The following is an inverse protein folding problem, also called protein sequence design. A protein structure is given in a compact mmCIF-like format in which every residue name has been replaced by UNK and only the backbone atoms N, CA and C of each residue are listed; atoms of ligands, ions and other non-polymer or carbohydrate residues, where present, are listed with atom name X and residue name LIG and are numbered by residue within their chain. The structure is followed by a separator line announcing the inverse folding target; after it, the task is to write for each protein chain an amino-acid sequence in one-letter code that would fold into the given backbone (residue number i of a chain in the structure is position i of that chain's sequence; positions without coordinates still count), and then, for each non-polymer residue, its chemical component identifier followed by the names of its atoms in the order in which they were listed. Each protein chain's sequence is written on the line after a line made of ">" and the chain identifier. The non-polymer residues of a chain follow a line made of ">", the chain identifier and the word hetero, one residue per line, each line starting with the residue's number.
data_IF_736611172612
#
_entry.id   IF_736611172612
#
_cell.length_a   1.000
_cell.length_b   1.000
_cell.length_c   1.000
_cell.angle_alpha   90.00
_cell.angle_beta   90.00
_cell.angle_gamma   90.00
#
_symmetry.space_group_name_H-M   'P 1'
#
loop_
_entity.id
_entity.type
_entity.pdbx_description
1 polymer ?
#
# COMPACT_ATOMS: atom_id res chain seq x y z
N UNK A 1 -1.55 -20.59 20.25
CA UNK A 1 -1.32 -18.81 19.80
C UNK A 1 -0.83 -19.41 18.34
N UNK A 2 -1.64 -18.48 17.69
CA UNK A 2 -1.35 -18.48 16.17
C UNK A 2 0.32 -17.97 15.53
N UNK A 3 0.33 -18.92 14.58
CA UNK A 3 1.60 -19.36 14.14
C UNK A 3 2.55 -17.48 13.79
N UNK A 4 1.61 -17.22 12.94
CA UNK A 4 1.58 -16.04 12.28
C UNK A 4 1.40 -14.80 13.18
N UNK A 5 1.52 -15.19 14.77
CA UNK A 5 1.98 -13.72 15.93
C UNK A 5 3.29 -13.82 16.17
N UNK A 6 3.62 -15.13 16.33
CA UNK A 6 5.13 -15.63 16.78
C UNK A 6 6.05 -14.19 16.87
N UNK A 7 6.00 -13.59 15.31
CA UNK A 7 7.06 -12.60 15.13
C UNK A 7 6.94 -11.05 16.22
N UNK A 8 5.74 -11.27 16.91
CA UNK A 8 5.49 -9.98 18.01
C UNK A 8 6.20 -10.24 19.25
N UNK A 9 6.60 -11.65 19.27
CA UNK A 9 6.90 -12.32 21.04
C UNK A 9 8.66 -11.30 20.84
N UNK A 10 9.01 -11.40 19.29
CA UNK A 10 10.52 -11.05 19.53
C UNK A 10 11.06 -9.78 19.04
N UNK A 11 9.52 -8.80 18.74
CA UNK A 11 9.91 -7.44 19.09
C UNK A 11 9.21 -6.71 21.05
N UNK A 12 9.34 -7.98 21.60
CA UNK A 12 8.95 -7.53 22.85
C UNK A 12 7.39 -7.59 23.52
N UNK A 13 6.60 -8.00 22.90
CA UNK A 13 5.27 -8.67 23.00
C UNK A 13 5.18 -9.61 24.05
N UNK A 14 4.68 -9.41 25.24
CA UNK A 14 3.93 -10.46 25.69
C UNK A 14 2.90 -11.34 25.48
N UNK A 15 3.07 -12.68 25.52
CA UNK A 15 1.50 -13.36 25.13
C UNK A 15 0.50 -12.78 25.86
N UNK A 16 0.25 -12.06 27.19
CA UNK A 16 -0.46 -11.52 27.31
C UNK A 16 -1.18 -10.32 26.50
N UNK A 17 -0.13 -9.37 26.06
CA UNK A 17 -0.46 -8.71 25.55
C UNK A 17 -1.32 -8.56 23.93
N UNK A 18 -0.49 -9.79 23.28
CA UNK A 18 -0.88 -10.48 22.14
C UNK A 18 -2.66 -10.78 22.20
N UNK A 19 -2.49 -11.51 23.78
CA UNK A 19 -4.41 -12.24 23.63
C UNK A 19 -5.06 -10.80 24.03
N UNK A 20 -4.39 -9.70 24.52
CA UNK A 20 -5.67 -9.18 24.69
C UNK A 20 -5.65 -7.90 22.97
N UNK A 21 -4.56 -8.25 22.14
CA UNK A 21 -4.93 -7.66 21.08
C UNK A 21 -6.15 -8.15 20.47
N UNK A 22 -6.09 -9.46 20.41
CA UNK A 22 -7.08 -10.83 19.80
C UNK A 22 -8.58 -10.58 20.26
N UNK A 23 -8.41 -10.41 21.61
CA UNK A 23 -9.57 -9.83 22.35
C UNK A 23 -9.87 -8.42 21.68
N UNK A 24 -9.46 -7.28 21.49
CA UNK A 24 -9.58 -5.95 20.71
C UNK A 24 -9.78 -6.32 19.80
N UNK A 25 -9.52 -6.98 18.79
CA UNK A 25 -9.79 -7.30 16.80
C UNK A 25 -11.05 -7.96 16.93
N UNK A 26 -11.29 -9.19 18.04
CA UNK A 26 -12.87 -9.61 18.10
C UNK A 26 -13.93 -8.46 18.77
N UNK A 27 -13.49 -7.74 19.41
CA UNK A 27 -14.60 -6.54 20.03
C UNK A 27 -14.73 -5.87 19.19
N UNK A 28 -13.93 -5.52 17.52
CA UNK A 28 -14.12 -4.68 16.64
C UNK A 28 -14.53 -5.16 15.37
N UNK A 29 -15.05 -6.72 15.46
CA UNK A 29 -15.24 -7.25 14.34
C UNK A 29 -14.35 -7.92 13.30
N UNK A 30 -13.05 -7.84 13.77
CA UNK A 30 -12.05 -8.32 12.81
C UNK A 30 -10.99 -9.54 13.60
N UNK A 31 -12.13 -10.27 14.05
CA UNK A 31 -11.70 -11.62 15.01
C UNK A 31 -11.24 -13.00 14.07
N UNK A 32 -9.79 -12.59 13.95
CA UNK A 32 -9.00 -13.66 13.41
C UNK A 32 -8.26 -12.93 12.22
N UNK A 33 -8.25 -11.63 12.11
CA UNK A 33 -7.49 -10.58 11.12
C UNK A 33 -6.06 -9.85 11.81
N UNK A 34 -5.98 -10.22 12.89
CA UNK A 34 -4.69 -9.69 14.04
C UNK A 34 -3.48 -9.99 12.84
N UNK A 35 -3.18 -11.60 12.38
CA UNK A 35 -2.20 -11.65 11.23
C UNK A 35 -2.18 -11.44 10.52
N UNK A 36 -3.15 -11.20 9.46
CA UNK A 36 -3.19 -10.08 8.12
C UNK A 36 -3.18 -8.72 8.66
N UNK A 37 -3.03 -7.96 9.74
CA UNK A 37 -2.84 -6.80 10.45
C UNK A 37 -1.43 -6.48 10.57
N UNK A 38 -0.90 -7.27 11.30
CA UNK A 38 0.73 -7.84 11.34
C UNK A 38 1.74 -7.80 10.05
N UNK A 39 0.72 -8.84 9.20
CA UNK A 39 1.37 -8.90 7.75
C UNK A 39 1.63 -7.42 7.46
N UNK A 40 0.36 -6.75 6.98
CA UNK A 40 0.01 -5.56 6.44
C UNK A 40 1.06 -4.54 6.63
N UNK A 41 1.91 -4.67 8.61
CA UNK A 41 2.15 -3.33 8.83
C UNK A 41 3.38 -3.88 9.54
N UNK A 42 4.00 -4.81 9.06
CA UNK A 42 5.33 -5.92 9.42
C UNK A 42 6.87 -4.38 9.08
N UNK A 43 6.99 -4.23 8.09
CA UNK A 43 7.99 -3.31 7.79
C UNK A 43 7.98 -1.92 8.42
N UNK A 44 7.07 -1.70 9.15
CA UNK A 44 6.83 -0.48 9.93
C UNK A 44 6.74 -0.97 11.29
N UNK A 45 6.28 -1.76 11.44
CA UNK A 45 6.31 -2.22 12.99
C UNK A 45 7.72 -3.22 13.62
N UNK A 46 8.51 -3.62 12.94
CA UNK A 46 10.02 -4.64 12.67
C UNK A 46 10.78 -3.81 13.53
N UNK A 47 10.95 -2.69 13.12
CA UNK A 47 12.02 -1.58 13.68
C UNK A 47 11.45 -0.73 15.37
N UNK A 48 10.26 -1.53 15.76
CA UNK A 48 9.38 -0.42 17.02
C UNK A 48 9.72 -1.38 17.87
N UNK A 49 9.57 -0.63 19.56
CA UNK A 49 10.05 -1.63 20.66
C UNK A 49 8.81 -1.89 20.98
N UNK A 50 8.45 -3.15 21.43
CA UNK A 50 6.97 -3.86 22.24
C UNK A 50 5.69 -2.87 22.76
N UNK A 51 6.17 -1.77 23.37
CA UNK A 51 5.20 -0.74 24.07
C UNK A 51 4.96 0.10 22.22
N UNK A 52 5.35 0.38 21.76
CA UNK A 52 5.18 1.38 20.04
C UNK A 52 4.30 0.55 19.21
N UNK A 53 4.67 -0.93 19.21
CA UNK A 53 4.03 -2.00 18.40
C UNK A 53 2.31 -2.38 19.23
N UNK A 54 2.44 -2.49 20.48
CA UNK A 54 1.31 -2.59 21.33
C UNK A 54 0.05 -1.48 21.03
N UNK A 55 0.75 -0.31 21.22
CA UNK A 55 0.17 0.69 20.91
C UNK A 55 -0.44 0.82 19.05
N UNK A 56 0.28 0.75 18.76
CA UNK A 56 0.04 0.79 17.07
C UNK A 56 -0.78 0.08 16.58
N UNK A 57 -0.48 -1.60 17.15
CA UNK A 57 -1.72 -2.81 16.76
C UNK A 57 -2.96 -2.28 17.41
N UNK A 58 -3.01 -1.66 18.45
CA UNK A 58 -4.93 -1.56 19.38
C UNK A 58 -5.10 -0.59 18.40
N UNK A 59 -4.60 0.42 18.05
CA UNK A 59 -5.23 1.22 16.69
C UNK A 59 -5.84 0.66 15.51
N UNK A 60 -5.08 0.11 15.56
CA UNK A 60 -5.10 -0.78 13.52
C UNK A 60 -6.62 -1.71 14.01
N UNK A 61 -6.84 -2.26 14.81
CA UNK A 61 -7.70 -3.13 15.35
C UNK A 61 -8.78 -2.96 15.56
N UNK A 62 -9.15 -1.99 15.83
CA UNK A 62 -9.89 -0.61 16.53
C UNK A 62 -10.79 -0.20 15.09
N UNK A 63 -10.24 -0.16 13.70
CA UNK A 63 -10.86 0.20 12.40
C UNK A 63 -11.16 -0.93 11.55
N UNK A 64 -12.58 -0.62 11.24
CA UNK A 64 -13.49 -1.35 10.02
C UNK A 64 -12.76 -1.37 8.90
N UNK A 65 -11.50 -2.26 8.38
CA UNK A 65 -11.15 -2.44 6.74
C UNK A 65 -11.11 -3.91 6.95
N UNK A 66 -11.39 -4.53 5.01
CA UNK A 66 -11.26 -5.64 4.90
C UNK A 66 -9.73 -6.00 4.94
N UNK A 67 -9.22 -6.64 6.07
CA UNK A 67 -7.80 -6.41 6.12
C UNK A 67 -7.29 -7.85 5.05
N UNK A 68 -8.24 -9.14 4.73
CA UNK A 68 -7.86 -10.13 4.36
C UNK A 68 -8.20 -9.33 2.32
N UNK A 69 -8.82 -8.73 2.32
CA UNK A 69 -8.22 -8.12 1.23
C UNK A 69 -7.66 -7.31 0.51
N UNK A 70 -6.94 -6.36 1.55
CA UNK A 70 -5.50 -5.51 1.92
C UNK A 70 -3.96 -6.26 1.61
N UNK A 71 -4.72 -7.50 2.33
CA UNK A 71 -2.98 -8.33 2.05
C UNK A 71 -3.42 -8.90 1.09
N UNK A 72 -4.33 -9.60 0.23
CA UNK A 72 -4.20 -9.68 -1.37
C UNK A 72 -3.70 -8.60 -1.90
N UNK A 73 -4.42 -7.64 -2.57
CA UNK A 73 -3.56 -6.44 -2.69
C UNK A 73 -2.19 -6.49 -2.35
N UNK A 74 -1.71 -6.10 -1.13
CA UNK A 74 -0.23 -6.34 -0.62
C UNK A 74 0.47 -7.39 -2.09
N UNK A 75 0.08 -8.44 -1.54
CA UNK A 75 0.20 -10.03 -2.37
C UNK A 75 0.37 -9.27 -3.46
N UNK A 76 -0.53 -8.76 -3.90
CA UNK A 76 -0.57 -8.68 -5.76
C UNK A 76 0.16 -7.42 -6.10
N UNK A 77 0.61 -6.84 -5.50
CA UNK A 77 1.46 -5.74 -5.46
C UNK A 77 3.12 -5.73 -5.31
N UNK A 78 3.13 -6.81 -4.26
CA UNK A 78 4.55 -7.45 -3.36
C UNK A 78 5.01 -8.43 -4.37
N UNK A 79 4.41 -9.34 -4.80
CA UNK A 79 4.86 -10.38 -5.94
C UNK A 79 5.43 -10.11 -7.18
N UNK A 80 5.58 -8.43 -7.36
CA UNK A 80 6.44 -7.78 -7.98
C UNK A 80 7.58 -7.02 -7.10
N UNK A 81 8.07 -7.43 -6.36
CA UNK A 81 9.66 -7.73 -5.35
C UNK A 81 9.40 -6.46 -4.65
N UNK A 82 10.56 -6.53 -3.91
CA UNK A 82 11.12 -5.28 -3.12
C UNK A 82 12.36 -4.75 -4.44
N UNK A 83 11.45 -3.70 -5.26
CA UNK A 83 12.35 -2.63 -6.27
C UNK A 83 13.43 -2.56 -5.30
N UNK A 84 14.74 -3.07 -6.13
CA UNK A 84 15.99 -2.68 -5.98
C UNK A 84 16.17 -1.10 -5.69
N UNK A 85 17.06 -0.82 -4.09
CA UNK A 85 17.13 1.06 -4.01
C UNK A 85 17.68 1.31 -4.59
N UNK A 86 18.63 0.77 -5.92
CA UNK A 86 19.17 1.40 -7.05
C UNK A 86 18.41 1.84 -7.81
N UNK A 87 17.53 0.79 -8.02
CA UNK A 87 16.33 0.80 -9.56
C UNK A 87 15.20 2.06 -8.78
N UNK A 88 14.83 2.06 -7.60
CA UNK A 88 13.89 2.61 -6.94
C UNK A 88 14.55 4.49 -7.39
N UNK A 89 16.05 4.60 -6.98
CA UNK A 89 16.96 6.09 -7.10
C UNK A 89 16.28 6.33 -8.71
N UNK A 90 16.86 5.61 -9.49
CA UNK A 90 17.19 5.31 -11.05
C UNK A 90 15.34 5.95 -11.62
N UNK A 91 14.52 5.38 -11.22
CA UNK A 91 12.80 5.60 -11.26
C UNK A 91 12.32 7.11 -10.70
N UNK A 92 13.38 7.53 -9.16
CA UNK A 92 12.16 8.31 -9.15
C UNK A 92 13.24 9.66 -9.54
N UNK A 93 14.36 9.66 -10.11
CA UNK A 93 15.15 10.77 -11.02
C UNK A 93 13.93 11.14 -12.26
N UNK A 94 13.81 10.20 -12.57
CA UNK A 94 12.12 9.78 -14.32
C UNK A 94 11.20 10.65 -13.92
N UNK A 95 10.73 10.91 -12.48
CA UNK A 95 9.18 11.40 -12.34
C UNK A 95 9.26 12.60 -12.35
N UNK A 96 9.83 13.19 -12.77
CA UNK A 96 9.80 14.74 -13.06
C UNK A 96 9.56 14.96 -14.96
N UNK A 97 10.52 14.08 -15.19
CA UNK A 97 10.50 14.35 -16.58
C UNK A 97 8.82 13.57 -17.37
N UNK A 98 8.57 12.76 -16.92
CA UNK A 98 7.54 11.55 -16.59
C UNK A 98 6.16 13.11 -16.37
N UNK A 99 5.75 13.67 -15.27
CA UNK A 99 4.91 14.51 -14.68
C UNK A 99 4.93 15.56 -16.09
N UNK A 100 5.44 16.24 -16.74
CA UNK A 100 6.13 16.60 -17.66
C UNK A 100 5.41 16.29 -18.66
N UNK A 101 5.96 15.40 -19.56
CA UNK A 101 5.49 14.66 -20.51
C UNK A 101 4.03 13.75 -20.68
N UNK A 102 2.96 13.98 -19.13
CA UNK A 102 1.65 13.37 -18.81
C UNK A 102 0.76 14.48 -18.68
N UNK A 103 1.27 15.59 -18.85
CA UNK A 103 0.64 16.54 -18.47
C UNK A 103 -0.71 16.92 -19.33
N UNK A 104 -1.98 16.60 -18.64
CA UNK A 104 -3.03 16.88 -19.28
C UNK A 104 -3.23 15.46 -19.89
N UNK A 105 -2.82 14.07 -20.06
CA UNK A 105 -3.02 12.84 -20.55
C UNK A 105 -3.32 12.01 -19.41
N UNK A 106 -4.21 11.19 -20.50
CA UNK A 106 -4.68 10.00 -19.63
C UNK A 106 -3.60 8.82 -19.49
N UNK A 107 -4.10 8.22 -18.00
CA UNK A 107 -3.04 6.79 -17.97
C UNK A 107 -3.90 5.48 -18.34
N UNK A 108 -3.54 4.78 -19.82
CA UNK A 108 -4.48 3.70 -19.51
C UNK A 108 -3.43 2.41 -19.64
N UNK A 109 -4.42 1.08 -18.93
CA UNK A 109 -3.18 0.07 -19.31
C UNK A 109 -3.02 -0.46 -20.37
N UNK A 110 -2.09 -1.80 -20.62
CA UNK A 110 -2.03 -2.34 -21.79
C UNK A 110 -3.06 -2.94 -22.04
N UNK A 111 -4.16 -3.00 -21.57
CA UNK A 111 -5.43 -3.59 -22.41
C UNK A 111 -6.62 -2.38 -22.56
N UNK A 112 -6.37 -1.33 -22.51
CA UNK A 112 -6.85 -0.19 -22.78
C UNK A 112 -7.60 0.22 -21.73
N UNK A 113 -7.74 -0.35 -20.25
CA UNK A 113 -8.18 0.49 -19.29
C UNK A 113 -8.01 1.60 -19.08
N UNK A 114 -9.15 2.66 -18.29
CA UNK A 114 -8.79 4.10 -17.88
C UNK A 114 -8.16 3.56 -16.68
N UNK A 115 -7.03 4.02 -16.42
CA UNK A 115 -6.52 4.20 -14.86
C UNK A 115 -6.70 5.74 -14.03
N UNK A 116 -6.56 6.25 -15.14
CA UNK A 116 -7.59 8.02 -14.54
C UNK A 116 -6.29 9.10 -15.23
N UNK A 117 -6.77 10.31 -14.80
CA UNK A 117 -5.84 11.29 -15.57
C UNK A 117 -4.39 11.66 -14.65
N UNK A 118 -3.75 11.92 -15.42
CA UNK A 118 -2.50 12.85 -14.79
C UNK A 118 -2.43 13.96 -14.06
N UNK A 119 -1.82 14.23 -13.14
CA UNK A 119 -2.10 15.51 -12.02
C UNK A 119 -0.90 16.11 -11.61
N UNK A 120 -0.35 17.17 -11.99
CA UNK A 120 1.06 17.97 -11.20
C UNK A 120 0.60 18.54 -10.15
N UNK A 121 1.43 18.08 -9.39
CA UNK A 121 1.51 18.88 -8.05
C UNK A 121 2.63 19.73 -7.76
N UNK A 122 2.84 20.27 -6.80
CA UNK A 122 3.73 21.38 -6.47
C UNK A 122 5.22 20.37 -5.98
N UNK A 123 4.80 19.06 -5.02
CA UNK A 123 5.39 18.14 -4.42
C UNK A 123 5.47 16.67 -5.52
N UNK A 124 5.22 16.41 -5.99
CA UNK A 124 5.03 15.37 -7.26
C UNK A 124 4.31 15.27 -8.35
N UNK A 125 3.22 14.45 -8.21
CA UNK A 125 2.20 13.74 -9.16
C UNK A 125 1.50 12.88 -8.30
N UNK A 126 0.28 12.84 -8.95
CA UNK A 126 -0.88 12.21 -8.91
C UNK A 126 -1.68 11.69 -9.61
N UNK A 127 -1.93 10.50 -9.85
CA UNK A 127 -3.25 9.92 -11.01
C UNK A 127 -4.52 9.40 -9.88
N UNK A 128 -5.38 10.95 -10.82
CA UNK A 128 -6.85 10.86 -10.27
C UNK A 128 -7.46 10.16 -10.36
N UNK A 129 -8.91 9.11 -10.38
CA UNK A 129 -9.63 8.22 -10.68
C UNK A 129 -10.84 8.07 -10.08
N UNK A 130 -11.80 7.68 -10.72
CA UNK A 130 -13.25 7.44 -10.32
C UNK A 130 -13.60 6.42 -9.93
N UNK A 131 -13.53 5.12 -9.27
CA UNK A 131 -14.36 4.06 -9.03
C UNK A 131 -15.95 3.80 -9.36
N UNK A 132 -15.94 2.30 -9.31
CA UNK A 132 -17.39 2.27 -10.11
C UNK A 132 -17.94 2.85 -9.14
N UNK A 133 -17.73 2.75 -7.99
CA UNK A 133 -18.76 3.71 -6.97
C UNK A 133 -19.18 5.22 -7.17
N UNK A 134 -18.59 5.73 -7.81
CA UNK A 134 -18.49 7.15 -7.96
C UNK A 134 -17.24 8.00 -6.81
N UNK A 135 -16.09 6.64 -6.50
CA UNK A 135 -15.39 7.39 -5.04
C UNK A 135 -14.13 8.17 -5.79
N UNK A 136 -13.91 9.12 -5.72
CA UNK A 136 -12.49 10.16 -6.11
C UNK A 136 -11.72 9.42 -5.37
N UNK A 137 -10.73 8.46 -6.39
CA UNK A 137 -9.40 7.46 -5.94
C UNK A 137 -7.77 8.79 -6.32
N UNK A 138 -7.09 9.00 -5.73
CA UNK A 138 -5.33 9.47 -5.95
C UNK A 138 -4.45 8.61 -5.78
N UNK A 139 -4.05 8.08 -6.84
CA UNK A 139 -2.46 7.18 -6.81
C UNK A 139 -1.41 8.16 -6.78
N UNK A 140 -0.51 8.17 -5.70
CA UNK A 140 1.05 8.54 -6.14
C UNK A 140 1.38 8.46 -7.50
N UNK A 141 2.26 9.21 -7.95
CA UNK A 141 3.38 9.17 -9.12
C UNK A 141 4.14 8.76 -8.38
N UNK A 142 4.84 7.44 -8.30
CA UNK A 142 5.79 6.95 -7.92
C UNK A 142 6.58 5.89 -8.55
N UNK A 143 7.64 5.22 -8.01
CA UNK A 143 9.13 4.81 -8.68
C UNK A 143 8.18 3.17 -9.97
N UNK A 144 7.35 2.39 -9.12
CA UNK A 144 6.57 1.64 -9.93
C UNK A 144 5.63 2.22 -10.77
N UNK A 145 5.20 3.09 -10.78
CA UNK A 145 4.27 3.69 -12.02
C UNK A 145 5.25 3.98 -13.36
N UNK A 146 6.26 4.50 -12.73
CA UNK A 146 7.53 4.90 -13.92
C UNK A 146 7.67 3.55 -14.61
N UNK A 147 8.34 2.05 -13.92
CA UNK A 147 8.64 1.40 -14.04
C UNK A 147 7.69 0.37 -14.90
N UNK A 148 5.96 0.85 -14.36
CA UNK A 148 5.24 0.20 -15.38
C UNK A 148 4.89 0.95 -16.87
N UNK A 149 5.37 2.13 -16.68
CA UNK A 149 5.58 3.08 -17.99
C UNK A 149 6.34 2.62 -18.67
N UNK A 150 7.26 2.30 -18.25
CA UNK A 150 8.63 1.96 -19.25
C UNK A 150 8.93 0.10 -19.69
N UNK A 151 8.08 -0.24 -19.05
CA UNK A 151 7.56 -1.55 -19.01
C UNK A 151 6.26 -1.96 -20.31
N UNK A 152 5.36 -0.60 -20.59
CA UNK A 152 4.54 -1.02 -21.29
C UNK A 152 3.03 -1.08 -20.97
N UNK A 153 3.57 -1.33 -19.70
CA UNK A 153 2.37 -2.05 -18.87
C UNK A 153 1.29 -1.33 -18.81
N UNK A 154 2.08 0.82 -18.50
CA UNK A 154 0.89 1.75 -18.75
C UNK A 154 1.25 2.35 -19.76
N UNK A 155 0.49 3.41 -20.38
CA UNK A 155 0.41 3.96 -21.72
C UNK A 155 -0.40 5.41 -21.24
N UNK A 156 0.24 6.38 -21.57
CA UNK A 156 -0.28 7.89 -21.37
C UNK A 156 -1.16 8.12 -22.81
N UNK A 157 -1.88 8.58 -22.70
CA UNK A 157 -2.60 8.92 -24.02
C UNK A 157 -3.66 10.40 -23.87
N UNK A 158 -3.75 11.05 -25.12
CA UNK A 158 -4.40 12.49 -25.13
C UNK A 158 -5.79 11.98 -24.82
N UNK A 159 -6.72 12.62 -23.58
CA UNK A 159 -8.15 12.98 -23.61
C UNK A 159 -8.96 13.15 -24.91
N UNK A 160 -9.77 12.39 -24.88
CA UNK A 160 -10.65 12.26 -25.98
C UNK A 160 -11.90 13.21 -25.70
#
# INVERSE_FOLDING_TARGET
>A
MPVELLPLTNLGLSRGRICLLMARARDNGNCGQLGAIVTLVWPQISKLNGVAVFAYLSKLVKQRKDYARLVKIQDQYEDKGHMPQHLADRLNEKIPAFLERSKGMILVSRSGELLGQVKNHASGGFVESIDDRGVRRMMPVNPRLIEMWEEGDVVLRQPS
#
